data_IF_872368613225
#
_entry.id   IF_872368613225
#
_cell.length_a   1.000
_cell.length_b   1.000
_cell.length_c   1.000
_cell.angle_alpha   90.00
_cell.angle_beta   90.00
_cell.angle_gamma   90.00
#
_symmetry.space_group_name_H-M   'P 1'
#
loop_
_entity.id
_entity.type
_entity.pdbx_description
1 polymer ?
#
# COMPACT_ATOMS: atom_id res chain seq x y z
N UNK A 1 21.15 25.91 51.70
CA UNK A 1 20.66 24.70 50.87
C UNK A 1 21.71 23.41 50.64
N UNK A 2 21.64 22.43 50.90
CA UNK A 2 22.76 21.60 50.62
C UNK A 2 22.88 20.81 49.09
N UNK A 3 23.56 20.72 48.55
CA UNK A 3 23.86 19.68 46.77
C UNK A 3 23.21 18.63 47.04
N UNK A 4 23.12 18.02 48.20
CA UNK A 4 22.34 16.59 48.20
C UNK A 4 20.74 17.04 47.87
N UNK A 5 20.19 18.13 48.69
CA UNK A 5 18.83 18.35 48.25
C UNK A 5 18.74 18.86 46.90
N UNK A 6 19.74 19.47 46.67
CA UNK A 6 19.49 19.65 44.44
C UNK A 6 19.55 18.29 43.96
N UNK A 7 20.64 17.94 44.21
CA UNK A 7 20.77 16.25 43.74
C UNK A 7 19.21 15.94 43.70
N UNK A 8 18.79 15.14 45.21
CA UNK A 8 17.29 14.83 45.02
C UNK A 8 16.23 15.26 44.27
N UNK A 9 16.19 16.99 44.25
CA UNK A 9 15.00 17.36 43.28
C UNK A 9 15.58 17.05 41.92
N UNK A 10 16.42 16.79 41.81
CA UNK A 10 16.79 16.53 39.82
C UNK A 10 16.34 15.28 40.00
N UNK A 11 16.74 14.40 40.64
CA UNK A 11 16.69 13.15 40.43
C UNK A 11 14.96 12.66 40.67
N UNK A 12 14.30 13.45 41.58
CA UNK A 12 12.59 13.36 41.07
C UNK A 12 12.20 13.91 40.04
N UNK A 13 12.53 15.15 39.97
CA UNK A 13 11.88 15.48 38.49
C UNK A 13 12.45 14.72 37.61
N UNK A 14 13.52 14.11 37.03
CA UNK A 14 13.82 13.25 36.30
C UNK A 14 12.72 11.93 36.11
N UNK A 15 12.81 11.08 37.29
CA UNK A 15 12.26 10.41 37.69
C UNK A 15 10.31 10.37 37.23
N UNK A 16 9.97 11.51 37.70
CA UNK A 16 9.04 12.19 37.07
C UNK A 16 8.36 12.25 35.92
N UNK A 17 9.19 12.79 35.10
CA UNK A 17 9.77 12.98 33.43
C UNK A 17 9.63 11.85 32.79
N UNK A 18 10.15 10.75 33.25
CA UNK A 18 10.57 9.49 32.83
C UNK A 18 8.84 8.54 32.65
N UNK A 19 8.78 8.56 33.92
CA UNK A 19 7.55 7.93 34.24
C UNK A 19 6.23 8.84 33.65
N UNK A 20 6.39 10.13 33.24
CA UNK A 20 4.92 10.49 32.27
C UNK A 20 5.44 9.76 31.25
N UNK A 21 6.28 9.74 30.27
CA UNK A 21 7.06 9.77 28.95
C UNK A 21 6.57 8.15 28.66
N UNK A 22 6.92 6.97 29.78
CA UNK A 22 6.09 5.94 29.41
C UNK A 22 5.06 5.78 30.08
N UNK A 23 3.98 6.32 30.56
CA UNK A 23 2.66 6.00 29.99
C UNK A 23 2.19 6.93 29.35
N UNK A 24 2.76 7.81 28.73
CA UNK A 24 2.45 8.09 27.02
C UNK A 24 2.48 6.84 25.85
N UNK A 25 3.58 6.66 25.92
CA UNK A 25 4.83 5.12 25.01
C UNK A 25 3.39 4.06 25.43
N UNK A 26 3.02 4.31 26.72
CA UNK A 26 1.94 2.80 26.51
C UNK A 26 0.70 2.73 26.12
N UNK A 27 -0.09 4.03 26.22
CA UNK A 27 -1.17 4.45 26.01
C UNK A 27 -0.96 4.69 24.32
N UNK A 28 -0.23 5.06 23.62
CA UNK A 28 -0.35 5.16 22.28
C UNK A 28 0.59 3.54 21.85
N UNK A 29 0.83 2.98 22.40
CA UNK A 29 1.09 1.56 21.85
C UNK A 29 -0.52 0.83 21.76
N UNK A 30 -1.24 0.90 22.83
CA UNK A 30 -2.26 0.23 23.13
C UNK A 30 -3.12 0.61 22.01
N UNK A 31 -3.04 1.98 22.02
CA UNK A 31 -3.99 2.58 20.79
C UNK A 31 -4.25 1.91 19.50
N UNK A 32 -2.59 1.77 19.01
CA UNK A 32 -2.14 1.39 17.89
C UNK A 32 -2.67 0.11 17.60
N UNK A 33 -2.41 -0.45 18.60
CA UNK A 33 -2.91 -1.79 18.43
C UNK A 33 -4.21 -2.52 18.58
N UNK A 34 -4.81 -1.52 19.13
CA UNK A 34 -6.29 -1.75 18.87
C UNK A 34 -6.75 -1.74 17.33
N UNK A 35 -6.39 0.06 17.00
CA UNK A 35 -6.40 -0.24 15.19
C UNK A 35 -6.07 -0.84 14.78
N UNK A 36 -4.99 -1.61 14.37
CA UNK A 36 -4.23 -2.59 13.79
C UNK A 36 -5.00 -4.01 13.98
N UNK A 37 -5.42 -4.13 15.18
CA UNK A 37 -6.61 -5.00 15.02
C UNK A 37 -7.98 -5.20 14.51
N UNK A 38 -8.75 -4.07 14.89
CA UNK A 38 -9.80 -3.19 13.75
C UNK A 38 -9.18 -3.97 12.25
N UNK A 39 -8.05 -3.12 11.64
CA UNK A 39 -8.09 -2.79 10.40
C UNK A 39 -7.79 -4.31 9.78
N UNK A 40 -6.70 -5.39 10.36
CA UNK A 40 -6.42 -6.30 10.50
C UNK A 40 -7.33 -7.60 10.20
N UNK A 41 -8.77 -7.48 11.36
CA UNK A 41 -9.86 -8.47 11.32
C UNK A 41 -10.77 -7.90 9.88
N UNK A 42 -11.14 -6.28 9.51
CA UNK A 42 -11.64 -6.06 9.04
C UNK A 42 -11.06 -6.16 7.41
N UNK A 43 -9.91 -6.05 7.55
CA UNK A 43 -9.34 -6.87 5.76
C UNK A 43 -9.81 -8.17 5.74
N UNK A 44 -9.76 -8.62 6.80
CA UNK A 44 -9.43 -10.49 6.88
C UNK A 44 -10.80 -10.68 6.16
N UNK A 45 -11.76 -10.04 6.59
CA UNK A 45 -13.42 -10.12 6.29
C UNK A 45 -13.39 -9.56 5.26
N UNK A 46 -13.39 -9.07 4.57
CA UNK A 46 -13.18 -7.80 3.15
C UNK A 46 -12.72 -9.10 1.88
N UNK A 47 -11.61 -9.19 2.29
CA UNK A 47 -10.50 -10.46 1.57
C UNK A 47 -11.40 -11.38 0.82
N UNK A 48 -12.14 -12.32 1.96
CA UNK A 48 -13.20 -13.45 1.39
C UNK A 48 -14.25 -13.15 1.02
N UNK A 49 -14.80 -11.13 1.20
CA UNK A 49 -16.09 -11.12 0.76
C UNK A 49 -15.83 -10.87 -1.04
N UNK A 50 -14.66 -9.89 -0.99
CA UNK A 50 -14.41 -9.85 -2.41
C UNK A 50 -13.84 -10.70 -3.15
N UNK A 51 -12.86 -11.78 -2.66
CA UNK A 51 -13.11 -13.04 -3.77
C UNK A 51 -14.10 -14.17 -4.19
N UNK A 52 -15.15 -13.69 -3.78
CA UNK A 52 -16.67 -14.09 -3.99
C UNK A 52 -17.29 -13.35 -5.10
N UNK A 53 -17.12 -12.02 -4.87
CA UNK A 53 -17.54 -10.95 -5.51
C UNK A 53 -16.73 -10.61 -6.98
N UNK A 54 -15.57 -10.47 -6.55
CA UNK A 54 -14.71 -10.35 -7.93
C UNK A 54 -15.29 -9.10 -8.49
N UNK A 55 -15.04 -7.78 -7.43
CA UNK A 55 -15.22 -6.59 -8.10
C UNK A 55 -14.75 -6.04 -9.42
N UNK A 56 -14.69 -5.19 -10.02
CA UNK A 56 -14.69 -4.69 -11.30
C UNK A 56 -12.80 -3.77 -11.07
N UNK A 57 -11.90 -4.13 -11.48
CA UNK A 57 -10.87 -3.39 -11.58
C UNK A 57 -10.62 -2.35 -11.83
N UNK A 58 -9.84 -1.92 -11.84
CA UNK A 58 -9.07 -0.12 -12.53
C UNK A 58 -8.97 0.39 -13.83
N UNK A 59 -9.51 0.90 -14.47
CA UNK A 59 -9.02 1.34 -15.67
C UNK A 59 -7.46 1.46 -15.68
N UNK A 60 -6.40 0.30 -16.56
CA UNK A 60 -5.20 0.85 -16.96
C UNK A 60 -5.00 0.61 -18.01
N UNK A 61 -3.62 1.41 -17.75
CA UNK A 61 -2.69 1.78 -19.35
C UNK A 61 -1.55 2.52 -18.93
N UNK A 62 -0.83 1.92 -19.74
CA UNK A 62 0.52 1.93 -19.14
C UNK A 62 1.56 2.98 -20.22
N UNK A 63 0.91 3.25 -21.40
CA UNK A 63 1.18 4.81 -22.00
C UNK A 63 0.08 6.14 -21.80
N UNK A 64 -1.08 5.86 -21.21
CA UNK A 64 -1.88 6.48 -21.30
C UNK A 64 -2.88 6.43 -22.73
N UNK A 65 -3.09 6.17 -23.42
CA UNK A 65 -3.49 5.75 -24.76
C UNK A 65 -4.09 4.39 -24.83
N UNK A 66 -3.39 3.62 -25.38
CA UNK A 66 -3.83 1.86 -24.82
C UNK A 66 -4.41 1.43 -23.77
N UNK A 67 -5.27 1.83 -23.94
CA UNK A 67 -6.28 0.61 -22.45
C UNK A 67 -6.17 -0.81 -22.44
N UNK A 68 -6.21 -1.04 -21.07
CA UNK A 68 -6.35 -2.80 -20.83
C UNK A 68 -7.64 -3.32 -20.90
N UNK A 69 -7.55 -4.34 -21.29
CA UNK A 69 -8.90 -4.54 -20.97
C UNK A 69 -9.77 -4.31 -20.15
N UNK A 70 -11.60 -4.57 -19.59
CA UNK A 70 -11.88 -4.59 -19.00
C UNK A 70 -11.75 -5.56 -17.46
N UNK A 71 -10.76 -5.15 -16.40
CA UNK A 71 -10.17 -5.88 -15.10
C UNK A 71 -11.26 -6.40 -14.19
N UNK A 72 -10.78 -7.36 -13.52
CA UNK A 72 -11.44 -8.20 -12.17
C UNK A 72 -10.45 -8.16 -10.82
N UNK A 73 -11.07 -7.79 -9.87
CA UNK A 73 -9.65 -8.48 -8.35
C UNK A 73 -9.93 -9.33 -8.11
N UNK A 74 -8.84 -10.23 -7.80
CA UNK A 74 -9.34 -11.69 -7.34
C UNK A 74 -8.01 -12.21 -6.62
N UNK A 75 -8.31 -13.29 -6.59
CA UNK A 75 -7.42 -13.97 -4.92
C UNK A 75 -6.72 -12.84 -4.09
N UNK A 76 -7.52 -12.50 -3.79
CA UNK A 76 -7.53 -11.67 -1.92
C UNK A 76 -6.73 -12.28 -0.95
N UNK A 77 -5.53 -11.94 -0.83
CA UNK A 77 -5.15 -12.68 0.76
C UNK A 77 -4.73 -11.49 1.69
N UNK A 78 -4.72 -11.73 2.60
CA UNK A 78 -4.43 -10.99 3.91
C UNK A 78 -3.27 -11.84 4.64
N UNK A 79 -1.97 -10.89 5.51
CA UNK A 79 -1.52 -11.26 6.37
C UNK A 79 -0.81 -10.08 7.04
N UNK A 80 -0.51 -10.66 8.44
CA UNK A 80 0.08 -9.45 9.21
C UNK A 80 1.42 -10.29 10.07
N UNK A 81 2.33 -9.48 9.90
CA UNK A 81 3.17 -9.83 10.60
C UNK A 81 3.85 -8.91 12.38
N UNK A 82 4.13 -9.89 13.35
CA UNK A 82 4.09 -9.25 14.58
C UNK A 82 5.44 -9.39 14.90
N UNK A 83 6.07 -7.98 15.69
CA UNK A 83 7.63 -7.49 16.35
C UNK A 83 7.54 -7.79 18.23
N UNK A 84 8.49 -7.38 18.61
CA UNK A 84 8.72 -7.53 19.84
C UNK A 84 9.06 -5.59 19.95
N UNK A 85 8.00 -4.94 20.79
CA UNK A 85 8.45 -3.54 21.14
C UNK A 85 8.54 -4.14 22.91
N UNK A 86 9.18 -3.15 23.30
CA UNK A 86 9.40 -3.12 24.56
C UNK A 86 8.74 -4.56 25.30
N UNK A 87 9.47 -4.91 25.03
CA UNK A 87 8.60 -6.72 25.79
C UNK A 87 7.56 -7.25 25.35
N UNK A 88 6.65 -6.11 24.44
CA UNK A 88 4.97 -6.53 24.38
C UNK A 88 5.14 -7.19 22.62
N UNK A 89 4.33 -8.03 22.28
CA UNK A 89 3.92 -8.50 21.13
C UNK A 89 3.00 -7.75 20.14
N UNK A 90 3.80 -6.91 19.48
CA UNK A 90 2.96 -5.86 18.51
C UNK A 90 2.93 -6.10 17.10
N UNK A 91 1.88 -5.91 16.33
CA UNK A 91 1.82 -5.63 14.58
C UNK A 91 3.14 -4.79 14.59
N UNK A 92 3.76 -5.42 13.53
CA UNK A 92 5.43 -4.57 12.38
C UNK A 92 4.23 -4.29 11.25
N UNK A 93 3.60 -5.00 10.37
CA UNK A 93 2.79 -4.66 9.56
C UNK A 93 1.19 -5.21 9.12
N UNK A 94 0.72 -4.98 8.47
CA UNK A 94 -0.59 -5.90 7.92
C UNK A 94 -0.53 -5.13 6.33
N UNK A 95 -0.82 -6.75 5.74
CA UNK A 95 -0.59 -6.48 4.33
C UNK A 95 -1.92 -7.40 3.29
N UNK A 96 -2.98 -6.60 2.97
CA UNK A 96 -3.96 -6.89 1.98
C UNK A 96 -3.14 -7.22 0.42
N UNK A 97 -2.74 -8.12 -0.29
CA UNK A 97 -2.77 -8.19 -1.90
C UNK A 97 -3.47 -9.10 -2.21
N UNK A 98 -3.66 -8.75 -3.98
CA UNK A 98 -4.53 -9.18 -5.11
C UNK A 98 -3.85 -9.02 -6.15
N UNK A 99 -4.74 -9.97 -7.23
CA UNK A 99 -4.42 -9.95 -8.90
C UNK A 99 -5.36 -9.22 -9.31
N UNK A 100 -5.29 -8.86 -10.25
CA UNK A 100 -5.81 -7.94 -11.44
C UNK A 100 -5.93 -8.43 -12.68
N UNK A 101 -6.72 -9.24 -13.18
CA UNK A 101 -6.43 -10.27 -14.48
C UNK A 101 -7.89 -9.75 -15.36
N UNK A 102 -7.87 -9.71 -16.61
CA UNK A 102 -9.37 -9.51 -17.23
C UNK A 102 -10.02 -9.90 -16.66
N UNK A 103 -11.50 -9.36 -16.82
CA UNK A 103 -12.75 -9.95 -16.45
C UNK A 103 -13.30 -11.32 -17.45
N UNK A 104 -12.51 -10.89 -18.73
CA UNK A 104 -13.39 -12.25 -19.28
C UNK A 104 -12.09 -13.03 -20.29
N UNK A 105 -11.71 -13.98 -20.24
CA UNK A 105 -10.31 -15.21 -20.82
C UNK A 105 -9.39 -14.73 -19.88
N UNK A 106 -8.32 -15.27 -20.61
CA UNK A 106 -6.86 -15.41 -19.66
C UNK A 106 -6.05 -13.96 -20.43
N UNK A 107 -5.48 -13.46 -19.21
CA UNK A 107 -4.10 -12.90 -19.56
C UNK A 107 -3.59 -13.41 -20.91
N UNK A 108 -3.95 -12.14 -22.11
CA UNK A 108 -3.11 -12.18 -23.26
C UNK A 108 -1.96 -11.08 -23.27
N UNK A 109 -0.87 -11.63 -24.31
CA UNK A 109 0.05 -10.33 -24.22
C UNK A 109 -0.43 -9.21 -25.08
N UNK A 110 0.04 -8.36 -25.18
CA UNK A 110 -0.04 -7.08 -25.57
C UNK A 110 1.12 -6.12 -25.33
N UNK A 111 1.58 -5.17 -26.59
CA UNK A 111 2.58 -4.81 -26.18
C UNK A 111 2.61 -3.44 -26.63
N UNK A 112 3.20 -2.47 -26.57
CA UNK A 112 3.36 -0.86 -26.42
C UNK A 112 4.61 -0.28 -26.37
N UNK A 113 4.58 0.90 -27.13
CA UNK A 113 6.28 1.23 -27.81
C UNK A 113 6.10 2.81 -27.55
N UNK A 114 7.50 3.37 -26.95
CA UNK A 114 7.83 4.78 -27.01
C UNK A 114 9.15 5.01 -27.71
N UNK A 115 8.94 5.60 -28.30
CA UNK A 115 10.43 6.53 -28.71
C UNK A 115 11.18 7.85 -28.65
N UNK A 116 10.45 8.14 -27.45
CA UNK A 116 10.71 9.44 -26.68
C UNK A 116 10.83 8.88 -24.81
N UNK A 117 12.13 9.52 -24.23
CA UNK A 117 12.40 9.38 -22.65
C UNK A 117 10.90 9.72 -21.95
N UNK A 118 10.32 10.74 -22.26
CA UNK A 118 9.37 10.97 -21.03
C UNK A 118 8.47 9.99 -21.53
N UNK A 119 7.82 9.31 -22.57
CA UNK A 119 7.22 7.84 -22.64
C UNK A 119 7.69 6.45 -22.13
N UNK A 120 8.64 6.67 -22.18
CA UNK A 120 9.31 5.63 -21.67
C UNK A 120 9.57 5.01 -20.32
N UNK A 121 9.92 6.70 -19.88
CA UNK A 121 10.01 6.27 -18.72
C UNK A 121 8.37 6.19 -17.37
N UNK A 122 7.24 6.55 -17.99
CA UNK A 122 6.36 6.27 -17.69
C UNK A 122 6.14 5.27 -17.96
N UNK A 123 5.70 4.22 -18.63
CA UNK A 123 5.76 2.83 -19.62
C UNK A 123 6.64 2.12 -18.03
N UNK A 124 7.85 2.59 -18.07
CA UNK A 124 8.66 1.26 -16.85
C UNK A 124 8.42 1.85 -15.87
N UNK A 125 7.99 2.85 -15.04
CA UNK A 125 7.32 3.64 -13.92
C UNK A 125 6.39 2.71 -13.82
N UNK A 126 4.83 2.39 -14.01
CA UNK A 126 3.78 1.81 -14.53
C UNK A 126 3.97 -0.14 -14.62
N UNK A 127 4.89 -0.36 -15.48
CA UNK A 127 5.50 -1.56 -15.17
C UNK A 127 5.52 -1.87 -14.31
N UNK A 128 7.10 -1.39 -13.58
CA UNK A 128 7.33 -1.40 -12.03
C UNK A 128 6.13 -1.42 -11.04
N UNK A 129 5.29 -0.27 -10.92
CA UNK A 129 4.46 -0.11 -10.20
C UNK A 129 3.55 -1.54 -9.86
N UNK A 130 2.85 -2.06 -11.25
CA UNK A 130 1.95 -3.08 -11.36
C UNK A 130 2.30 -4.54 -10.84
N UNK A 131 3.99 -4.49 -11.10
CA UNK A 131 4.48 -5.92 -11.12
C UNK A 131 4.26 -6.62 -12.45
N UNK A 132 3.95 -5.89 -13.07
CA UNK A 132 3.53 -6.53 -14.72
C UNK A 132 4.75 -7.67 -14.84
N UNK A 133 4.51 -8.74 -15.23
CA UNK A 133 5.45 -9.79 -16.59
C UNK A 133 5.89 -8.59 -17.83
N UNK A 134 7.28 -8.51 -18.21
CA UNK A 134 7.45 -7.43 -19.70
C UNK A 134 8.51 -8.22 -20.04
N UNK A 135 8.60 -8.27 -21.30
CA UNK A 135 10.05 -8.10 -21.87
C UNK A 135 10.42 -6.51 -22.91
N UNK A 136 11.73 -6.24 -23.01
CA UNK A 136 12.22 -4.92 -23.74
C UNK A 136 12.71 -5.36 -24.71
N UNK A 137 12.09 -5.03 -25.85
CA UNK A 137 12.58 -4.92 -27.15
C UNK A 137 13.45 -3.85 -27.83
N UNK A 138 14.36 -3.87 -28.21
CA UNK A 138 15.32 -2.53 -29.25
C UNK A 138 14.64 -2.64 -30.13
N UNK A 139 13.47 -1.78 -30.83
CA UNK A 139 12.99 -1.58 -32.30
C UNK A 139 14.25 -1.11 -32.95
N UNK A 140 14.67 -1.42 -34.12
CA UNK A 140 15.33 -0.65 -34.68
C UNK A 140 15.27 -0.57 -36.34
N UNK A 141 15.81 0.55 -37.09
CA UNK A 141 15.52 0.43 -38.26
C UNK A 141 16.25 -0.88 -39.21
N UNK A 142 15.42 -1.76 -40.00
CA UNK A 142 15.51 -2.59 -40.48
C UNK A 142 16.89 -2.73 -41.44
N UNK A 143 16.61 -1.32 -42.41
CA UNK A 143 18.38 -1.05 -43.32
C UNK A 143 19.10 -0.47 -42.01
N UNK A 144 19.12 0.69 -41.57
CA UNK A 144 20.12 1.68 -40.71
C UNK A 144 20.31 0.92 -39.59
N UNK A 145 20.04 0.11 -38.84
CA UNK A 145 19.67 -0.61 -37.68
C UNK A 145 20.46 0.25 -36.33
N UNK A 146 19.32 1.88 -37.13
CA UNK A 146 19.66 2.82 -35.56
C UNK A 146 18.46 2.78 -34.95
N UNK A 147 18.37 2.19 -33.37
CA UNK A 147 17.73 2.61 -32.28
C UNK A 147 16.01 3.82 -32.79
N UNK A 148 14.60 2.94 -33.26
CA UNK A 148 13.89 3.66 -33.50
C UNK A 148 12.90 3.67 -32.03
N UNK A 149 13.00 2.74 -31.44
CA UNK A 149 11.81 2.69 -30.72
C UNK A 149 12.18 1.50 -29.54
N UNK A 150 12.05 1.90 -28.15
CA UNK A 150 11.77 0.61 -26.97
C UNK A 150 10.36 -0.14 -27.08
N UNK A 151 10.14 -1.17 -27.64
CA UNK A 151 8.53 -2.15 -26.77
C UNK A 151 8.72 -3.02 -26.16
N UNK A 152 7.58 -2.58 -25.57
CA UNK A 152 7.40 -3.65 -24.20
C UNK A 152 6.23 -4.79 -24.46
N UNK A 153 6.57 -5.98 -24.79
CA UNK A 153 5.91 -6.82 -24.53
C UNK A 153 5.25 -7.28 -23.36
N UNK A 154 3.84 -7.48 -22.79
CA UNK A 154 3.89 -7.67 -21.48
C UNK A 154 2.48 -8.54 -21.71
N UNK A 155 2.38 -9.27 -20.00
CA UNK A 155 0.77 -9.74 -19.91
C UNK A 155 0.00 -9.08 -19.20
N UNK A 156 -0.94 -8.84 -19.86
CA UNK A 156 -2.30 -8.38 -19.37
C UNK A 156 -3.05 -8.54 -17.99
N UNK A 157 -1.86 -8.63 -16.95
CA UNK A 157 -2.13 -9.23 -15.14
C UNK A 157 -1.29 -8.07 -14.30
N UNK A 158 -1.31 -7.81 -13.57
CA UNK A 158 -1.31 -6.95 -12.90
C UNK A 158 -1.44 -7.14 -10.91
N UNK A 159 -0.83 -6.56 -9.96
CA UNK A 159 -1.19 -6.87 -9.01
C UNK A 159 -1.66 -5.50 -8.07
N UNK A 160 -2.31 -5.33 -7.50
CA UNK A 160 -2.81 -4.82 -6.44
C UNK A 160 -2.08 -4.78 -4.92
N UNK A 161 -2.06 -4.17 -4.15
CA UNK A 161 -1.06 -4.35 -2.46
C UNK A 161 -1.71 -2.84 -1.82
N UNK A 162 -2.42 -3.61 -0.20
CA UNK A 162 -2.04 -2.51 0.52
C UNK A 162 -1.17 -3.25 1.63
N UNK A 163 -0.34 -2.20 2.56
CA UNK A 163 0.69 -2.14 3.33
C UNK A 163 -0.02 -1.10 4.83
N UNK A 164 0.02 -1.60 5.58
CA UNK A 164 -0.37 -0.47 7.14
C UNK A 164 0.34 -0.82 7.92
N UNK A 165 1.54 0.27 8.03
CA UNK A 165 2.72 -0.33 8.87
C UNK A 165 2.51 1.04 10.23
N UNK A 166 2.08 0.37 11.30
CA UNK A 166 1.98 0.97 12.77
C UNK A 166 3.15 1.80 13.49
N UNK A 167 2.85 3.00 13.98
CA UNK A 167 3.62 3.66 15.02
C UNK A 167 3.63 3.95 15.84
N UNK A 168 3.54 3.04 16.95
CA UNK A 168 3.67 2.96 18.49
C UNK A 168 4.29 3.90 19.48
N UNK A 169 4.73 4.33 18.84
CA UNK A 169 5.37 5.58 19.84
C UNK A 169 4.44 6.74 19.88
N UNK A 170 3.90 6.99 18.10
CA UNK A 170 3.30 7.91 17.86
C UNK A 170 1.68 8.19 17.54
N UNK A 171 1.33 6.93 17.81
CA UNK A 171 -0.14 6.49 17.85
C UNK A 171 -0.65 6.69 16.48
N UNK A 172 0.34 6.18 15.20
CA UNK A 172 -0.08 6.50 13.92
C UNK A 172 -0.52 5.21 12.74
N UNK A 173 -0.88 5.20 11.98
CA UNK A 173 -0.67 4.26 11.06
C UNK A 173 -0.63 4.50 9.34
N UNK A 174 0.55 4.70 8.53
CA UNK A 174 0.56 4.67 7.13
C UNK A 174 0.03 3.21 6.36
N UNK A 175 -0.50 3.87 5.76
CA UNK A 175 -1.22 3.49 4.48
C UNK A 175 -0.49 3.41 3.39
N UNK A 176 0.18 2.39 2.68
CA UNK A 176 0.73 2.15 1.46
C UNK A 176 -0.08 1.72 0.56
N UNK A 177 -0.80 2.12 -0.79
CA UNK A 177 -2.17 1.70 -1.43
C UNK A 177 -0.99 1.61 -2.59
N UNK A 178 -1.28 0.34 -3.63
CA UNK A 178 -0.31 0.36 -4.87
C UNK A 178 -1.24 -0.78 -5.92
N UNK A 179 -1.19 0.13 -7.02
CA UNK A 179 -2.66 -0.70 -8.35
C UNK A 179 -3.39 -0.51 -7.52
N UNK A 180 -4.17 0.14 -6.84
CA UNK A 180 -6.32 0.55 -6.60
C UNK A 180 -6.33 1.35 -7.34
N UNK A 181 -6.68 2.58 -7.82
CA UNK A 181 -7.02 3.26 -9.16
C UNK A 181 -6.28 3.07 -9.99
N UNK A 182 -5.34 3.24 -10.25
CA UNK A 182 -4.15 2.83 -11.81
C UNK A 182 -2.79 2.60 -11.45
N UNK A 183 -2.01 2.40 -12.67
CA UNK A 183 -0.23 1.93 -12.26
C UNK A 183 0.03 3.39 -11.02
N UNK A 184 -0.45 2.97 -9.98
CA UNK A 184 0.75 4.06 -9.01
C UNK A 184 0.44 3.49 -7.79
N UNK A 185 1.67 4.26 -6.92
CA UNK A 185 1.83 4.24 -5.13
C UNK A 185 1.38 5.20 -4.75
N UNK A 186 0.45 5.43 -3.08
CA UNK A 186 0.08 6.49 -3.09
C UNK A 186 -0.12 5.77 -1.37
N UNK A 187 0.38 6.72 -0.53
CA UNK A 187 0.82 6.74 0.67
C UNK A 187 0.13 7.62 1.59
N UNK A 188 -0.62 7.57 2.75
CA UNK A 188 -1.24 8.12 3.50
C UNK A 188 -1.00 7.96 4.93
N UNK A 189 -1.28 8.30 6.01
CA UNK A 189 -1.11 8.02 7.57
C UNK A 189 -2.51 8.56 8.44
N UNK A 190 -2.57 8.15 8.87
CA UNK A 190 -4.01 8.47 10.25
C UNK A 190 -3.65 7.95 11.54
N UNK A 191 -4.13 9.30 11.96
CA UNK A 191 -4.06 8.81 13.77
C UNK A 191 -4.99 7.24 14.01
N UNK A 192 -4.25 6.88 14.89
CA UNK A 192 -4.84 5.07 15.52
C UNK A 192 -6.10 5.44 15.95
N UNK A 193 -6.72 6.27 16.67
CA UNK A 193 -8.38 6.77 16.60
C UNK A 193 -9.54 6.62 15.76
N UNK A 194 -8.69 7.24 14.33
CA UNK A 194 -9.02 7.39 13.22
C UNK A 194 -9.82 6.09 12.63
N UNK A 195 -8.64 5.12 12.78
CA UNK A 195 -8.75 3.65 12.32
C UNK A 195 -10.14 2.82 13.17
N UNK A 196 -10.90 2.86 11.62
CA UNK A 196 -12.39 2.29 12.71
C UNK A 196 -13.19 2.10 11.27
N UNK A 197 -14.05 1.49 11.40
CA UNK A 197 -14.44 0.75 10.81
C UNK A 197 -15.49 1.24 9.45
N UNK A 198 -15.34 3.26 9.77
CA UNK A 198 -15.99 3.63 8.99
C UNK A 198 -14.83 4.29 7.88
N UNK A 199 -13.70 4.52 8.43
CA UNK A 199 -12.26 4.80 7.86
C UNK A 199 -12.07 3.17 6.87
N UNK A 200 -12.23 1.98 7.70
CA UNK A 200 -12.11 0.98 6.61
C UNK A 200 -13.04 0.75 5.48
N UNK A 201 -14.28 0.89 5.59
CA UNK A 201 -14.58 1.32 5.16
C UNK A 201 -15.07 2.19 3.28
N UNK A 202 -14.39 3.13 3.89
CA UNK A 202 -14.05 4.45 3.34
C UNK A 202 -12.84 3.52 1.90
N UNK A 203 -11.81 2.77 2.55
CA UNK A 203 -10.64 1.93 2.11
C UNK A 203 -11.79 1.16 1.11
N UNK A 204 -12.55 0.22 1.79
CA UNK A 204 -13.23 -1.09 1.17
C UNK A 204 -13.97 -0.40 -0.43
N UNK A 205 -14.95 1.07 -0.50
CA UNK A 205 -15.01 1.69 -1.43
C UNK A 205 -13.94 2.07 -2.47
N UNK A 206 -12.93 2.30 -1.76
CA UNK A 206 -12.21 2.74 -2.85
C UNK A 206 -11.01 1.69 -3.56
N UNK A 207 -11.01 0.29 -2.86
CA UNK A 207 -10.50 -0.47 -3.49
C UNK A 207 -11.66 -1.27 -4.95
N UNK A 208 -12.40 -1.51 -4.63
CA UNK A 208 -14.07 -1.45 -5.34
C UNK A 208 -14.14 -0.61 -6.38
N UNK A 209 -13.50 0.46 -6.72
CA UNK A 209 -13.78 1.66 -7.49
C UNK A 209 -14.76 2.54 -6.97
N UNK A 210 -15.75 2.23 -5.90
CA UNK A 210 -16.32 3.33 -6.00
C UNK A 210 -16.02 4.82 -5.32
N UNK A 211 -17.01 5.77 -5.25
CA UNK A 211 -16.79 7.12 -4.62
C UNK A 211 -16.08 6.88 -2.98
N UNK A 212 -15.04 7.31 -2.77
CA UNK A 212 -14.28 7.25 -1.59
C UNK A 212 -13.70 8.61 -1.07
N UNK A 213 -13.75 8.89 0.26
CA UNK A 213 -12.57 9.85 0.80
C UNK A 213 -11.70 9.34 1.55
N UNK A 214 -11.08 8.59 1.31
CA UNK A 214 -10.23 7.56 2.20
C UNK A 214 -8.86 8.10 1.90
N UNK A 215 -8.77 8.66 0.49
CA UNK A 215 -7.56 9.78 -0.20
C UNK A 215 -8.32 10.78 0.03
N UNK A 216 -7.23 12.25 0.48
CA UNK A 216 -7.57 13.23 0.69
C UNK A 216 -7.45 13.97 -0.92
#
# INVERSE_FOLDING_TARGET
>A
MSFLNQLKSQANALQTAQSTDKAVLEANCQQTEWACRTAWQYLSELSRNLDILQPNGPALTLDGKTAWPAMRLIDFRVDARKKKLRDEEVFDYIAMGWNVAPRHGAPFEASVSANFPPGLQRIESRLAAGTVKHERVEVRHPEKNTLQAFRFDYKTEARGTITITPDHDRANLAFRLANVRAFEVVTVAFAAELVRYDLMDELAKLITGEASTFLP
#
